data_IF_174809757618
#
_entry.id   IF_174809757618
#
_cell.length_a   1.000
_cell.length_b   1.000
_cell.length_c   1.000
_cell.angle_alpha   90.00
_cell.angle_beta   90.00
_cell.angle_gamma   90.00
#
_symmetry.space_group_name_H-M   'P 1'
#
loop_
_entity.id
_entity.type
_entity.pdbx_description
1 polymer ?
#
# COMPACT_ATOMS: atom_id res chain seq x y z
N UNK A 1 -8.15 23.21 46.21
CA UNK A 1 -9.18 22.30 45.02
C UNK A 1 -8.85 22.87 43.58
N UNK A 2 -8.37 24.02 42.88
CA UNK A 2 -8.48 24.78 42.28
C UNK A 2 -7.66 24.29 41.23
N UNK A 3 -6.18 23.44 41.59
CA UNK A 3 -5.62 22.62 40.49
C UNK A 3 -6.18 21.04 39.86
N UNK A 4 -6.93 20.67 40.98
CA UNK A 4 -7.79 19.61 40.14
C UNK A 4 -8.92 19.56 39.27
N UNK A 5 -9.42 20.72 39.66
CA UNK A 5 -10.45 20.85 38.54
C UNK A 5 -9.91 21.56 37.36
N UNK A 6 -8.63 22.45 37.38
CA UNK A 6 -7.74 22.30 36.09
C UNK A 6 -7.28 21.25 35.46
N UNK A 7 -6.52 20.59 36.10
CA UNK A 7 -5.95 19.40 35.34
C UNK A 7 -7.61 18.37 34.85
N UNK A 8 -8.76 18.35 35.81
CA UNK A 8 -10.02 18.09 34.79
C UNK A 8 -9.98 18.69 33.24
N UNK A 9 -10.60 19.78 33.79
CA UNK A 9 -10.51 20.58 32.44
C UNK A 9 -9.43 20.35 30.94
N UNK A 10 -7.75 20.64 31.48
CA UNK A 10 -7.37 19.88 30.61
C UNK A 10 -7.76 18.68 30.17
N UNK A 11 -8.03 17.51 30.59
CA UNK A 11 -8.10 16.35 30.22
C UNK A 11 -9.40 16.50 29.31
N UNK A 12 -10.06 16.87 30.09
CA UNK A 12 -11.61 17.51 28.99
C UNK A 12 -11.15 17.94 27.76
N UNK A 13 -10.60 19.16 27.53
CA UNK A 13 -10.37 19.38 26.45
C UNK A 13 -9.80 18.92 25.60
N UNK A 14 -8.29 18.08 25.92
CA UNK A 14 -7.13 17.14 25.22
C UNK A 14 -8.45 15.98 24.79
N UNK A 15 -9.29 15.39 25.68
CA UNK A 15 -9.90 14.59 25.32
C UNK A 15 -11.19 15.18 24.11
N UNK A 16 -11.44 16.28 24.09
CA UNK A 16 -12.21 16.32 23.15
C UNK A 16 -11.78 16.85 21.51
N UNK A 17 -10.28 17.53 21.96
CA UNK A 17 -9.35 17.92 20.68
C UNK A 17 -8.95 16.35 20.12
N UNK A 18 -8.79 15.33 20.91
CA UNK A 18 -8.60 14.07 20.23
C UNK A 18 -9.77 13.14 19.33
N UNK A 19 -10.94 13.15 20.15
CA UNK A 19 -11.82 12.94 19.16
C UNK A 19 -12.17 13.40 18.29
N UNK A 20 -12.44 14.80 17.89
CA UNK A 20 -12.12 15.71 16.55
C UNK A 20 -11.22 15.75 15.73
N UNK A 21 -10.28 15.09 16.60
CA UNK A 21 -8.87 14.67 15.56
C UNK A 21 -9.19 13.34 14.62
N UNK A 22 -9.79 13.71 13.71
CA UNK A 22 -10.17 12.22 12.74
C UNK A 22 -8.45 11.74 12.30
N UNK A 23 -7.27 12.27 12.58
CA UNK A 23 -6.28 11.79 12.31
C UNK A 23 -5.78 10.42 11.95
N UNK A 24 -6.17 9.65 13.25
CA UNK A 24 -6.16 8.08 13.18
C UNK A 24 -7.05 7.47 12.50
N UNK A 25 -8.54 8.05 11.98
CA UNK A 25 -9.28 7.50 10.79
C UNK A 25 -8.43 7.62 9.84
N UNK A 26 -8.14 8.77 9.37
CA UNK A 26 -7.90 9.17 7.87
C UNK A 26 -6.48 8.32 7.65
N UNK A 27 -5.74 7.80 8.63
CA UNK A 27 -4.40 6.76 8.77
C UNK A 27 -4.80 5.86 8.53
N UNK A 28 -6.31 5.16 8.91
CA UNK A 28 -6.75 3.81 8.81
C UNK A 28 -7.17 3.55 7.32
N UNK A 29 -8.06 4.86 6.69
CA UNK A 29 -8.38 4.85 5.04
C UNK A 29 -7.31 4.74 4.34
N UNK A 30 -5.99 5.60 4.25
CA UNK A 30 -5.01 5.56 3.78
C UNK A 30 -4.25 4.02 3.79
N UNK A 31 -4.47 3.49 4.72
CA UNK A 31 -3.75 2.31 5.18
C UNK A 31 -4.20 1.32 4.36
N UNK A 32 -5.99 0.95 4.59
CA UNK A 32 -6.68 0.24 3.57
C UNK A 32 -5.95 0.66 1.72
N UNK A 33 -6.41 1.60 1.73
CA UNK A 33 -6.22 2.18 0.18
C UNK A 33 -4.68 1.74 0.12
N UNK A 34 -3.88 1.83 0.44
CA UNK A 34 -2.55 1.56 0.29
C UNK A 34 -2.56 -0.22 0.05
N UNK A 35 -3.27 -0.92 1.04
CA UNK A 35 -3.14 -2.03 0.95
C UNK A 35 -3.92 -3.12 -0.53
N UNK A 36 -5.02 -2.36 -0.63
CA UNK A 36 -5.85 -2.49 -1.77
C UNK A 36 -4.90 -2.16 -3.36
N UNK A 37 -4.31 -1.04 -2.98
CA UNK A 37 -3.18 -0.79 -4.11
C UNK A 37 -2.83 -1.84 -4.64
N UNK A 38 -1.62 -1.98 -3.58
CA UNK A 38 -0.49 -2.73 -2.87
C UNK A 38 -0.61 -4.42 -3.96
N UNK A 39 -2.11 -4.76 -3.51
CA UNK A 39 -2.64 -6.32 -3.94
C UNK A 39 -3.03 -5.80 -5.72
N UNK A 40 -3.70 -4.68 -5.98
CA UNK A 40 -3.46 -4.74 -7.37
C UNK A 40 -2.26 -4.73 -8.24
N UNK A 41 -1.56 -3.90 -7.71
CA UNK A 41 -0.18 -3.85 -8.32
C UNK A 41 0.92 -5.79 -8.21
N UNK A 42 0.54 -6.44 -7.51
CA UNK A 42 1.05 -8.00 -6.92
C UNK A 42 0.29 -8.79 -8.07
N UNK A 43 -0.91 -8.79 -7.93
CA UNK A 43 -2.06 -9.09 -9.47
C UNK A 43 -1.34 -9.25 -10.99
N UNK A 44 -0.83 -7.83 -11.13
CA UNK A 44 -0.45 -7.10 -12.08
C UNK A 44 1.23 -7.65 -12.22
N UNK A 45 2.09 -7.24 -11.36
CA UNK A 45 3.77 -7.31 -11.82
C UNK A 45 3.88 -8.36 -10.53
N UNK A 46 3.33 -9.35 -9.93
CA UNK A 46 3.77 -10.38 -9.38
C UNK A 46 5.04 -11.01 -10.50
N UNK A 47 5.64 -11.99 -9.76
CA UNK A 47 6.42 -13.07 -10.36
C UNK A 47 5.86 -14.46 -10.53
N UNK A 48 4.59 -14.39 -9.97
CA UNK A 48 3.97 -15.86 -10.50
C UNK A 48 3.97 -15.89 -11.20
N UNK A 49 3.43 -17.09 -12.01
CA UNK A 49 3.62 -17.86 -13.37
C UNK A 49 2.12 -16.85 -13.87
N UNK A 50 1.08 -16.57 -13.20
CA UNK A 50 -0.24 -15.80 -14.24
C UNK A 50 0.10 -14.60 -13.91
N UNK A 51 1.14 -14.00 -13.62
CA UNK A 51 0.96 -12.52 -13.71
C UNK A 51 1.24 -11.63 -14.83
N UNK A 52 0.42 -11.05 -15.19
CA UNK A 52 0.46 -10.74 -17.23
C UNK A 52 1.32 -9.95 -17.36
N UNK A 53 2.40 -9.46 -16.98
CA UNK A 53 4.11 -8.80 -16.78
C UNK A 53 4.26 -9.51 -16.80
N UNK A 54 4.90 -10.62 -16.03
CA UNK A 54 5.79 -11.46 -15.62
C UNK A 54 5.61 -12.30 -17.09
N UNK A 55 4.62 -12.98 -17.69
CA UNK A 55 4.37 -13.92 -18.48
C UNK A 55 4.74 -13.03 -19.81
N UNK A 56 4.37 -11.36 -20.17
CA UNK A 56 4.44 -11.19 -21.71
C UNK A 56 6.16 -10.67 -21.23
N UNK A 57 7.17 -10.32 -20.07
CA UNK A 57 8.41 -10.42 -20.20
C UNK A 57 9.01 -11.69 -20.78
N UNK A 58 8.01 -12.92 -20.05
CA UNK A 58 8.73 -14.38 -20.42
C UNK A 58 9.07 -14.40 -21.78
N UNK A 59 7.46 -14.00 -22.69
CA UNK A 59 7.24 -14.69 -23.91
C UNK A 59 8.47 -13.58 -24.73
N UNK A 60 8.98 -12.29 -24.51
CA UNK A 60 9.46 -11.23 -24.95
C UNK A 60 11.11 -11.86 -25.54
N UNK A 61 11.52 -12.38 -24.27
CA UNK A 61 12.99 -13.06 -24.03
C UNK A 61 12.66 -14.50 -24.57
N UNK A 62 12.06 -15.49 -24.55
CA UNK A 62 12.08 -16.44 -25.26
C UNK A 62 11.67 -16.35 -27.11
N UNK A 63 11.19 -15.61 -26.93
CA UNK A 63 11.42 -15.25 -28.72
C UNK A 63 12.44 -14.29 -28.91
N UNK A 64 13.41 -13.88 -28.71
CA UNK A 64 14.67 -12.93 -28.73
C UNK A 64 15.50 -14.10 -28.49
N UNK A 65 16.14 -15.03 -27.93
CA UNK A 65 16.20 -16.25 -27.64
C UNK A 65 16.15 -17.14 -29.05
N UNK A 66 15.23 -17.18 -29.53
CA UNK A 66 14.59 -18.46 -30.19
C UNK A 66 15.18 -17.60 -31.84
N UNK A 67 15.25 -16.61 -31.75
CA UNK A 67 15.82 -15.75 -32.73
C UNK A 67 16.77 -15.73 -33.07
N UNK A 68 17.62 -15.16 -32.08
CA UNK A 68 19.36 -15.32 -31.93
C UNK A 68 19.98 -16.75 -32.44
N UNK A 69 19.02 -18.06 -31.44
CA UNK A 69 19.71 -19.16 -31.56
C UNK A 69 19.51 -19.56 -33.02
N UNK A 70 18.54 -18.87 -33.67
CA UNK A 70 18.06 -19.50 -35.18
C UNK A 70 19.00 -18.61 -36.13
N UNK A 71 19.56 -17.41 -35.50
CA UNK A 71 20.56 -16.94 -36.61
C UNK A 71 22.28 -16.57 -36.27
N UNK A 72 22.21 -17.51 -35.41
CA UNK A 72 24.06 -17.07 -34.41
C UNK A 72 24.20 -18.60 -34.99
N UNK A 73 23.59 -19.56 -34.27
CA UNK A 73 23.63 -21.04 -33.87
C UNK A 73 23.44 -21.87 -35.53
#
# INVERSE_FOLDING_TARGET
>A
MMYLSAIRAQVRNFAGKFIKSEQGVTAIEYAIVAAGVSAVVLVIFGTEANSPVNAMLKDVFSKLQSKLTTTIG
#
